data_IF_734284740368
#
_entry.id   IF_734284740368
#
_cell.length_a   1.000
_cell.length_b   1.000
_cell.length_c   1.000
_cell.angle_alpha   90.00
_cell.angle_beta   90.00
_cell.angle_gamma   90.00
#
_symmetry.space_group_name_H-M   'P 1'
#
loop_
_entity.id
_entity.type
_entity.pdbx_description
1 polymer ?
#
# COMPACT_ATOMS: atom_id res chain seq x y z
N UNK A 1 20.05 -6.29 -2.91
CA UNK A 1 19.50 -6.52 -2.04
C UNK A 1 18.64 -7.62 -2.12
N UNK A 2 18.39 -8.58 -1.73
CA UNK A 2 17.41 -9.36 -2.25
C UNK A 2 15.94 -9.50 -1.34
N UNK A 3 14.43 -9.57 -1.52
CA UNK A 3 12.97 -9.30 -1.22
C UNK A 3 13.37 -9.58 -0.09
N UNK A 4 14.17 -10.60 0.64
CA UNK A 4 13.96 -11.07 1.88
C UNK A 4 14.55 -10.28 2.72
N UNK A 5 15.65 -9.83 2.69
CA UNK A 5 16.69 -8.67 3.23
C UNK A 5 16.23 -7.44 3.48
N UNK A 6 15.94 -6.95 2.54
CA UNK A 6 14.59 -6.00 2.77
C UNK A 6 13.20 -5.75 3.71
N UNK A 7 12.64 -6.92 3.50
CA UNK A 7 11.69 -6.92 4.59
C UNK A 7 12.67 -7.38 5.94
N UNK A 8 13.47 -7.66 6.28
CA UNK A 8 13.73 -7.58 7.66
C UNK A 8 13.75 -5.86 8.12
N UNK A 9 14.56 -5.00 7.46
CA UNK A 9 14.85 -4.18 7.85
C UNK A 9 13.30 -3.00 7.73
N UNK A 10 12.10 -3.23 7.55
CA UNK A 10 11.01 -2.36 7.37
C UNK A 10 9.81 -2.88 8.04
N UNK A 11 9.11 -1.95 8.53
CA UNK A 11 8.64 -2.36 9.67
C UNK A 11 6.98 -2.78 9.55
N UNK A 12 7.20 -3.88 10.35
CA UNK A 12 5.73 -4.63 10.19
C UNK A 12 4.60 -4.03 10.18
N UNK A 13 4.26 -3.07 10.24
CA UNK A 13 3.18 -2.25 10.06
C UNK A 13 3.28 -1.20 8.95
N UNK A 14 4.16 -1.11 8.33
CA UNK A 14 4.04 -0.44 6.78
C UNK A 14 3.06 -1.16 5.92
N UNK A 15 2.57 -0.32 5.07
CA UNK A 15 2.16 -1.14 3.82
C UNK A 15 2.89 -0.94 2.73
N UNK A 16 2.81 -2.08 2.29
CA UNK A 16 3.57 -2.34 1.13
C UNK A 16 2.88 -2.64 -0.31
N UNK A 17 3.73 -2.32 -1.24
CA UNK A 17 2.85 -2.92 -2.52
C UNK A 17 4.53 -3.20 -3.17
N UNK A 18 4.29 -4.55 -3.92
CA UNK A 18 5.47 -5.21 -4.76
C UNK A 18 4.74 -5.39 -6.16
N UNK A 19 5.63 -5.09 -6.93
CA UNK A 19 5.31 -5.27 -8.53
C UNK A 19 7.08 -5.56 -9.41
N UNK A 20 6.25 -6.11 -10.17
CA UNK A 20 7.12 -6.79 -11.39
C UNK A 20 6.93 -6.31 -12.61
N UNK A 21 7.38 -7.10 -13.60
CA UNK A 21 7.06 -6.71 -15.04
C UNK A 21 5.81 -7.05 -15.90
N UNK A 22 5.37 -7.96 -14.74
CA UNK A 22 3.55 -8.09 -15.21
C UNK A 22 2.35 -7.26 -14.35
N UNK A 23 3.18 -6.57 -13.68
CA UNK A 23 2.01 -5.81 -12.45
C UNK A 23 2.45 -6.00 -11.04
N UNK A 24 1.49 -5.20 -10.21
CA UNK A 24 1.18 -5.49 -8.97
C UNK A 24 0.58 -6.81 -8.48
N UNK A 25 1.48 -7.43 -8.01
CA UNK A 25 1.99 -9.25 -7.61
C UNK A 25 1.47 -9.13 -6.15
N UNK A 26 1.26 -7.94 -5.24
CA UNK A 26 1.46 -7.92 -3.38
C UNK A 26 0.76 -6.29 -3.42
N UNK A 27 -0.27 -6.21 -2.23
CA UNK A 27 -0.51 -5.08 -1.60
C UNK A 27 -1.01 -5.44 -0.30
N UNK A 28 -0.33 -4.83 0.64
CA UNK A 28 -0.51 -5.64 2.16
C UNK A 28 0.09 -4.66 3.30
N UNK A 29 0.32 -5.31 4.54
CA UNK A 29 1.31 -5.08 5.52
C UNK A 29 2.55 -5.95 5.25
N UNK A 30 3.58 -5.41 5.32
CA UNK A 30 5.16 -5.96 5.45
C UNK A 30 4.94 -7.87 6.17
N UNK A 31 4.13 -7.20 7.21
CA UNK A 31 3.72 -8.55 8.53
C UNK A 31 3.18 -9.42 7.69
N UNK A 32 2.16 -9.27 6.80
CA UNK A 32 1.35 -10.46 6.42
C UNK A 32 1.74 -11.36 4.56
N UNK A 33 3.05 -10.55 4.41
CA UNK A 33 4.04 -10.77 3.38
C UNK A 33 4.38 -12.47 3.60
N UNK A 34 4.81 -12.46 4.83
CA UNK A 34 5.05 -14.37 5.36
C UNK A 34 3.98 -14.82 5.35
N UNK A 35 2.23 -14.68 4.94
CA UNK A 35 1.47 -15.59 4.43
C UNK A 35 1.11 -16.05 3.07
N UNK A 36 2.01 -14.98 2.33
CA UNK A 36 1.53 -14.82 0.95
C UNK A 36 2.79 -16.02 0.29
N UNK A 37 2.93 -17.37 0.14
CA UNK A 37 3.66 -18.04 -0.73
C UNK A 37 3.84 -18.00 -1.98
N UNK A 38 3.30 -17.06 -2.66
CA UNK A 38 3.12 -17.06 -4.07
C UNK A 38 4.61 -16.31 -4.70
N UNK A 39 4.83 -15.45 -3.52
CA UNK A 39 5.98 -13.87 -3.72
C UNK A 39 7.25 -14.72 -3.39
N UNK A 40 8.55 -14.79 -4.68
CA UNK A 40 9.65 -15.59 -4.30
C UNK A 40 10.43 -14.23 -3.81
N UNK A 41 11.23 -15.03 -2.36
CA UNK A 41 11.70 -13.29 -1.86
C UNK A 41 13.18 -13.40 -1.97
N UNK A 42 13.43 -14.23 -2.60
CA UNK A 42 14.60 -14.30 -3.35
C UNK A 42 15.25 -13.47 -4.62
N UNK A 43 13.93 -13.29 -4.86
CA UNK A 43 14.11 -12.35 -6.03
C UNK A 43 14.39 -10.56 -5.68
N UNK A 44 15.73 -9.92 -6.72
CA UNK A 44 16.42 -8.56 -6.13
C UNK A 44 15.30 -7.71 -6.49
N UNK A 45 15.56 -6.93 -5.48
CA UNK A 45 14.95 -5.32 -5.27
C UNK A 45 15.58 -4.36 -6.49
N UNK A 46 14.93 -4.28 -7.53
CA UNK A 46 15.62 -3.33 -8.35
C UNK A 46 15.34 -1.57 -7.78
N UNK A 47 14.30 -1.85 -7.46
CA UNK A 47 14.01 0.18 -7.09
C UNK A 47 13.06 0.32 -5.37
N UNK A 48 12.59 0.63 -4.97
CA UNK A 48 11.97 1.04 -3.75
C UNK A 48 11.72 2.46 -3.74
N UNK A 49 10.51 2.80 -3.17
CA UNK A 49 10.30 4.43 -2.79
C UNK A 49 8.89 4.48 -2.10
N UNK A 50 8.31 5.25 -1.79
CA UNK A 50 7.57 5.80 -1.06
C UNK A 50 6.31 6.34 -2.63
N UNK A 51 5.08 5.18 -2.05
CA UNK A 51 3.76 5.68 -3.05
C UNK A 51 2.77 6.28 -2.05
N UNK A 52 1.84 6.90 -2.23
CA UNK A 52 0.81 7.62 -1.42
C UNK A 52 -0.81 7.43 -2.64
N UNK A 53 -1.26 7.17 -1.72
CA UNK A 53 -3.04 6.60 -2.52
C UNK A 53 -3.81 7.50 -1.64
N UNK A 54 -4.65 8.43 -2.25
CA UNK A 54 -5.58 9.00 -1.81
C UNK A 54 -6.98 9.15 -1.91
N UNK A 55 -8.05 9.11 -1.10
CA UNK A 55 -9.61 8.73 -1.20
C UNK A 55 -9.89 9.45 -0.45
N UNK A 56 -11.58 9.55 -0.84
CA UNK A 56 -12.22 10.39 -0.29
C UNK A 56 -12.60 9.49 0.91
N UNK A 57 -12.82 10.29 2.24
CA UNK A 57 -13.35 9.51 3.65
C UNK A 57 -14.62 9.54 3.38
N UNK A 58 -15.36 8.21 3.47
CA UNK A 58 -16.80 8.11 4.00
C UNK A 58 -17.21 7.20 4.89
N UNK A 59 -18.44 7.44 5.25
CA UNK A 59 -18.58 6.48 6.85
C UNK A 59 -19.95 5.69 6.17
N UNK A 60 -19.58 4.67 6.59
CA UNK A 60 -20.25 3.62 6.36
C UNK A 60 -21.21 3.21 7.74
N UNK A 61 -22.67 3.03 7.91
CA UNK A 61 -22.89 2.83 9.28
C UNK A 61 -23.59 1.47 8.96
N UNK A 62 -23.32 0.26 9.60
CA UNK A 62 -24.30 -1.19 9.99
C UNK A 62 -24.29 -1.38 11.49
N UNK A 63 -25.88 -1.37 11.32
CA UNK A 63 -26.68 -1.29 12.61
C UNK A 63 -26.42 -0.04 13.02
N UNK A 64 -26.15 -0.16 14.52
CA UNK A 64 -25.41 0.72 15.36
C UNK A 64 -23.91 1.12 15.46
N UNK A 65 -23.34 0.26 14.28
CA UNK A 65 -21.84 0.99 14.06
C UNK A 65 -21.78 2.01 13.11
N UNK A 66 -20.43 2.99 13.45
CA UNK A 66 -20.23 3.96 12.16
C UNK A 66 -18.72 3.47 12.14
N UNK A 67 -18.51 3.32 10.90
CA UNK A 67 -17.22 3.66 10.50
C UNK A 67 -16.52 3.74 9.48
N UNK A 68 -15.46 4.22 9.53
CA UNK A 68 -14.87 4.71 8.41
C UNK A 68 -14.34 4.15 6.93
N UNK A 69 -14.67 4.27 5.80
CA UNK A 69 -14.32 3.39 4.61
C UNK A 69 -13.55 4.53 3.66
N UNK A 70 -12.71 4.02 3.01
CA UNK A 70 -12.04 4.50 1.89
C UNK A 70 -13.40 4.60 0.71
N UNK A 71 -13.39 5.50 -0.06
CA UNK A 71 -14.64 6.46 -0.84
C UNK A 71 -13.68 6.02 -2.14
N UNK A 72 -14.08 7.25 -2.93
CA UNK A 72 -13.28 7.38 -4.29
C UNK A 72 -12.19 7.86 -4.31
N UNK A 73 -10.92 7.62 -4.71
CA UNK A 73 -9.55 7.64 -5.19
C UNK A 73 -9.81 9.04 -5.85
N UNK A 74 -8.68 9.71 -4.60
CA UNK A 74 -8.61 11.28 -5.47
C UNK A 74 -7.55 11.64 -6.86
N UNK A 75 -7.05 12.50 -7.14
CA UNK A 75 -6.03 12.23 -8.07
C UNK A 75 -5.33 13.62 -7.16
N UNK A 76 -3.78 13.20 -7.50
CA UNK A 76 -3.31 14.44 -6.65
C UNK A 76 -3.53 15.84 -6.93
N UNK A 77 -3.79 16.08 -8.41
CA UNK A 77 -3.93 17.79 -8.88
C UNK A 77 -5.36 17.90 -8.14
N UNK A 78 -6.34 17.05 -8.15
CA UNK A 78 -7.50 17.31 -7.16
C UNK A 78 -7.58 17.44 -5.63
N UNK A 79 -6.65 17.32 -5.08
CA UNK A 79 -6.73 17.57 -3.60
C UNK A 79 -7.02 18.71 -3.27
N UNK A 80 -6.48 19.70 -3.61
CA UNK A 80 -6.67 21.47 -3.31
C UNK A 80 -8.26 21.72 -3.37
N UNK A 81 -9.46 20.78 -3.64
CA UNK A 81 -10.80 20.46 -3.78
C UNK A 81 -11.57 20.15 -2.31
N UNK A 82 -10.46 19.48 -1.14
CA UNK A 82 -10.68 18.76 -0.37
C UNK A 82 -10.50 19.13 0.94
N UNK A 83 -11.46 19.52 1.98
CA UNK A 83 -10.26 19.47 3.14
C UNK A 83 -9.87 18.09 3.77
N UNK A 84 -8.54 18.61 4.22
CA UNK A 84 -8.17 16.82 5.02
C UNK A 84 -8.59 16.39 5.70
N UNK A 85 -9.90 16.70 6.45
CA UNK A 85 -10.26 15.73 7.15
C UNK A 85 -11.63 14.69 6.20
N UNK A 86 -11.86 15.43 4.74
CA UNK A 86 -12.28 14.67 3.78
C UNK A 86 -11.62 13.74 3.85
N UNK A 87 -10.09 13.39 3.82
CA UNK A 87 -9.73 12.74 2.42
C UNK A 87 -9.21 11.37 4.00
N UNK A 88 -8.59 10.15 2.88
CA UNK A 88 -7.73 9.24 3.70
C UNK A 88 -6.93 9.24 2.84
N UNK A 89 -5.04 9.53 3.55
CA UNK A 89 -4.25 8.86 2.71
C UNK A 89 -3.40 7.88 3.07
N UNK A 90 -3.36 7.02 2.44
CA UNK A 90 -2.96 5.86 2.54
C UNK A 90 -1.25 5.56 1.93
N UNK A 91 -0.41 5.97 2.93
CA UNK A 91 1.44 5.91 2.03
C UNK A 91 1.86 4.40 2.23
N UNK A 92 2.37 4.20 1.01
CA UNK A 92 2.88 2.75 0.78
C UNK A 92 4.50 2.70 0.78
N UNK A 93 5.20 1.80 1.16
CA UNK A 93 6.63 1.43 0.32
C UNK A 93 6.32 0.81 -0.96
N UNK A 94 6.67 1.28 -2.27
CA UNK A 94 6.45 1.00 -3.24
C UNK A 94 8.26 -0.46 -3.50
N UNK A 95 7.93 -1.45 -3.86
CA UNK A 95 8.97 -2.04 -4.75
C UNK A 95 8.94 -2.83 -5.19
N UNK A 96 10.08 -2.76 -6.21
CA UNK A 96 10.05 -2.84 -7.76
C UNK A 96 11.04 -4.06 -7.89
N UNK A 97 10.65 -5.45 -8.63
CA UNK A 97 11.60 -6.50 -8.84
C UNK A 97 12.41 -6.39 -9.41
N UNK A 98 13.08 -7.34 -9.72
CA UNK A 98 13.74 -7.26 -11.48
C UNK A 98 12.65 -8.56 -11.87
N UNK A 99 12.91 -8.66 -13.07
CA UNK A 99 11.50 -9.15 -14.17
C UNK A 99 12.52 -10.47 -14.93
#
# INVERSE_FOLDING_TARGET
>A
MILEEFMKEAVPSERLIIEDSTGEIYRGFVACLDYDKKIDRNREVKRHGLSTEIYRREEKKVGAAKYTTDGEKVPVEGISKFSFSDLIMKIYTRVVLEG
#
